data_IF_004691420252
#
_entry.id   IF_004691420252
#
_cell.length_a   1.000
_cell.length_b   1.000
_cell.length_c   1.000
_cell.angle_alpha   90.00
_cell.angle_beta   90.00
_cell.angle_gamma   90.00
#
_symmetry.space_group_name_H-M   'P 1'
#
loop_
_entity.id
_entity.type
_entity.pdbx_description
1 polymer ?
#
# COMPACT_ATOMS: atom_id res chain seq x y z
N UNK A 1 22.70 -5.93 -10.41
CA UNK A 1 23.01 -4.59 -9.69
C UNK A 1 22.06 -3.78 -9.18
N UNK A 2 22.18 -2.76 -8.48
CA UNK A 2 21.87 -1.89 -7.90
C UNK A 2 21.16 -1.06 -9.31
N UNK A 3 21.93 -0.42 -10.25
CA UNK A 3 21.65 0.18 -11.41
C UNK A 3 20.62 -0.54 -12.20
N UNK A 4 21.02 -1.89 -12.37
CA UNK A 4 20.04 -2.66 -13.14
C UNK A 4 18.59 -2.72 -12.54
N UNK A 5 18.61 -2.45 -11.26
CA UNK A 5 17.38 -2.41 -10.43
C UNK A 5 16.29 -1.59 -10.83
N UNK A 6 17.07 -0.29 -10.49
CA UNK A 6 16.27 1.01 -10.92
C UNK A 6 15.86 1.78 -11.55
N UNK A 7 16.00 0.55 -13.06
CA UNK A 7 15.88 0.81 -14.63
C UNK A 7 15.26 -0.06 -14.58
N UNK A 8 14.54 -1.70 -13.96
CA UNK A 8 14.08 -2.64 -14.70
C UNK A 8 12.80 -2.46 -13.71
N UNK A 9 13.30 -2.24 -12.14
CA UNK A 9 11.90 -2.16 -11.50
C UNK A 9 10.91 -0.95 -11.50
N UNK A 10 9.37 -1.25 -11.91
CA UNK A 10 8.75 0.04 -11.96
C UNK A 10 7.81 -0.79 -11.11
N UNK A 11 6.86 0.57 -10.66
CA UNK A 11 6.18 0.63 -9.53
C UNK A 11 4.89 1.37 -9.83
N UNK A 12 3.93 0.45 -9.97
CA UNK A 12 2.88 1.83 -10.12
C UNK A 12 2.05 1.74 -8.45
N UNK A 13 1.57 3.15 -8.19
CA UNK A 13 1.01 3.05 -7.04
C UNK A 13 -0.29 3.73 -7.32
N UNK A 14 -1.20 3.52 -6.74
CA UNK A 14 -2.62 3.46 -6.68
C UNK A 14 -2.84 4.80 -5.74
N UNK A 15 -3.45 5.72 -6.57
CA UNK A 15 -3.73 7.13 -6.45
C UNK A 15 -4.85 7.47 -4.97
N UNK A 16 -5.71 6.60 -5.42
CA UNK A 16 -7.07 6.86 -4.38
C UNK A 16 -6.90 6.48 -2.88
N UNK A 17 -7.55 6.98 -2.09
CA UNK A 17 -7.08 6.91 -0.71
C UNK A 17 -7.52 8.27 0.02
N UNK A 18 -7.73 8.08 1.22
CA UNK A 18 -7.90 9.22 2.13
C UNK A 18 -6.84 8.98 3.30
N UNK A 19 -5.90 10.29 3.68
CA UNK A 19 -5.04 10.42 5.29
C UNK A 19 -6.08 10.60 6.02
N UNK A 20 -5.62 9.14 6.91
CA UNK A 20 -4.26 9.17 7.67
C UNK A 20 -4.23 7.20 7.03
N UNK A 21 -5.17 7.03 6.25
CA UNK A 21 -5.08 5.81 6.40
C UNK A 21 -4.46 4.96 4.88
N UNK A 22 -4.15 5.73 4.03
CA UNK A 22 -4.00 5.50 2.70
C UNK A 22 -2.65 7.01 2.72
N UNK A 23 -1.83 6.30 1.78
CA UNK A 23 -0.31 7.55 1.27
C UNK A 23 0.56 7.97 2.38
N UNK A 24 -0.08 7.72 4.35
CA UNK A 24 0.66 8.04 5.16
C UNK A 24 0.97 6.70 5.82
N UNK A 25 1.92 6.82 6.84
CA UNK A 25 2.63 5.92 7.63
C UNK A 25 3.86 6.25 8.82
N UNK A 26 3.54 5.53 9.50
CA UNK A 26 4.24 5.93 10.72
C UNK A 26 5.76 5.93 10.27
N UNK A 27 6.77 6.88 10.52
CA UNK A 27 7.95 7.05 10.55
C UNK A 27 8.82 6.83 11.46
N UNK A 28 8.16 6.39 12.68
CA UNK A 28 9.31 6.12 13.88
C UNK A 28 8.83 4.53 14.31
N UNK A 29 9.47 4.51 15.74
CA UNK A 29 9.84 3.17 16.28
C UNK A 29 9.92 2.31 15.22
N UNK A 30 9.40 0.90 16.07
CA UNK A 30 9.09 -0.39 15.68
C UNK A 30 8.24 -0.46 13.95
N UNK A 31 7.57 0.83 13.73
CA UNK A 31 6.75 0.59 12.58
C UNK A 31 7.32 1.55 11.49
N UNK A 32 8.63 2.38 11.44
CA UNK A 32 9.19 3.26 10.81
C UNK A 32 9.25 2.51 9.45
N UNK A 33 9.16 1.41 9.19
CA UNK A 33 9.91 1.16 7.53
C UNK A 33 8.62 1.04 6.68
N UNK A 34 7.27 0.66 7.44
CA UNK A 34 6.01 0.67 6.53
C UNK A 34 5.59 1.99 6.38
N UNK A 35 6.17 3.36 7.09
CA UNK A 35 5.48 4.69 6.63
C UNK A 35 7.05 5.44 6.01
N UNK A 36 8.28 4.55 6.16
CA UNK A 36 9.03 4.77 4.75
C UNK A 36 9.47 4.46 3.63
N UNK A 37 8.90 3.27 3.16
CA UNK A 37 8.04 2.79 2.28
C UNK A 37 7.61 3.46 1.48
N UNK A 38 5.99 3.87 2.30
CA UNK A 38 4.88 4.21 1.74
C UNK A 38 5.57 6.08 1.14
N UNK A 39 6.73 6.55 2.00
CA UNK A 39 7.01 7.75 1.95
C UNK A 39 8.03 7.77 0.32
N UNK A 40 8.87 6.90 0.52
CA UNK A 40 9.77 6.52 -0.37
C UNK A 40 8.83 7.01 -2.00
N UNK A 41 7.95 5.83 -1.70
CA UNK A 41 7.29 5.93 -3.15
C UNK A 41 6.04 6.85 -3.87
N UNK A 42 5.71 7.76 -2.63
CA UNK A 42 4.94 8.64 -2.97
C UNK A 42 5.56 10.25 -2.83
N UNK A 43 6.66 10.24 -2.15
CA UNK A 43 6.96 11.38 -2.60
C UNK A 43 8.41 11.49 -3.44
N UNK A 44 9.34 10.68 -3.14
CA UNK A 44 10.88 10.49 -4.02
C UNK A 44 10.75 9.82 -5.56
N UNK A 45 9.67 8.90 -5.35
CA UNK A 45 9.21 8.42 -6.81
C UNK A 45 10.27 7.52 -7.23
N UNK A 46 11.15 7.14 -6.65
CA UNK A 46 12.57 6.56 -7.87
C UNK A 46 11.95 5.16 -8.50
N UNK A 47 11.35 4.43 -8.41
CA UNK A 47 10.91 3.56 -8.70
C UNK A 47 9.62 3.16 -9.63
N UNK A 48 8.80 4.31 -9.44
CA UNK A 48 7.16 4.69 -9.59
C UNK A 48 7.17 5.05 -11.37
N UNK A 49 6.37 4.75 -11.97
CA UNK A 49 5.94 4.86 -13.40
C UNK A 49 4.17 5.09 -13.19
N UNK A 50 4.14 6.12 -14.15
CA UNK A 50 2.21 6.57 -14.23
C UNK A 50 1.73 5.51 -15.15
N UNK A 51 2.45 4.76 -15.92
CA UNK A 51 2.28 3.60 -17.04
C UNK A 51 2.05 2.66 -16.52
N UNK A 52 0.54 1.52 -15.71
CA UNK A 52 0.65 0.55 -15.29
C UNK A 52 0.88 -0.16 -16.12
N UNK A 53 1.13 -0.42 -17.06
CA UNK A 53 1.84 -1.58 -18.48
C UNK A 53 2.77 -1.72 -18.19
N UNK A 54 3.94 -1.28 -17.74
CA UNK A 54 4.87 -1.17 -17.41
C UNK A 54 5.67 -1.34 -16.37
N UNK A 55 4.53 -1.16 -14.97
CA UNK A 55 5.05 -1.74 -13.88
C UNK A 55 4.85 -3.62 -13.88
N UNK A 56 5.91 -4.00 -13.25
CA UNK A 56 6.33 -4.89 -12.85
C UNK A 56 5.58 -5.34 -11.34
N UNK A 57 4.91 -4.55 -10.63
CA UNK A 57 4.06 -4.47 -9.30
C UNK A 57 3.67 -3.41 -9.05
N UNK A 58 2.25 -3.54 -8.75
CA UNK A 58 0.90 -2.30 -8.39
C UNK A 58 1.39 -2.30 -6.33
N UNK A 59 1.61 -1.30 -5.76
CA UNK A 59 1.50 -0.77 -4.53
C UNK A 59 0.33 -0.36 -4.40
N UNK A 60 -0.01 -0.65 -3.13
CA UNK A 60 -1.74 -0.74 -2.30
C UNK A 60 -0.94 0.06 -1.05
N UNK A 61 -1.52 1.81 -1.28
CA UNK A 61 -0.37 2.35 0.00
C UNK A 61 -1.69 2.61 1.35
N UNK A 62 -1.64 1.54 1.75
CA UNK A 62 -2.20 1.43 2.99
C UNK A 62 -1.95 1.14 3.87
N UNK A 63 -1.78 1.88 5.03
CA UNK A 63 -0.65 1.81 6.52
C UNK A 63 -1.90 0.92 7.06
N UNK A 64 -1.52 -0.45 7.51
CA UNK A 64 -1.75 -1.02 9.11
C UNK A 64 -1.63 -0.45 10.10
N UNK A 65 -0.80 0.27 10.13
CA UNK A 65 -0.55 0.71 11.80
C UNK A 65 -1.68 2.08 11.29
N UNK A 66 -1.59 2.59 11.09
CA UNK A 66 -2.59 3.72 10.99
C UNK A 66 -4.26 3.02 11.40
N UNK A 67 -4.62 1.83 10.44
CA UNK A 67 -5.87 1.17 10.36
C UNK A 67 -6.10 0.55 11.77
N UNK A 68 -5.01 0.04 12.16
CA UNK A 68 -4.68 -0.27 13.65
C UNK A 68 -4.95 0.45 14.36
N UNK A 69 -4.49 1.57 14.68
CA UNK A 69 -4.35 2.76 15.32
C UNK A 69 -5.58 3.68 15.59
N UNK A 70 -6.26 3.34 14.52
CA UNK A 70 -7.59 4.19 14.56
C UNK A 70 -9.18 3.45 14.69
N UNK A 71 -8.81 2.34 14.25
CA UNK A 71 -9.95 1.13 14.15
C UNK A 71 -9.73 0.49 14.96
N UNK A 72 -9.41 0.00 15.23
CA UNK A 72 -8.83 -0.96 16.41
C UNK A 72 -9.38 -0.56 17.86
N UNK A 73 -10.44 -1.13 18.38
CA UNK A 73 -10.36 -1.14 19.48
C UNK A 73 -10.03 -2.16 20.77
N UNK A 74 -9.00 -1.56 22.00
CA UNK A 74 -8.44 -2.65 22.67
C UNK A 74 -9.37 -3.57 23.62
N UNK A 75 -9.40 -4.58 24.24
CA UNK A 75 -10.54 -5.10 24.46
C UNK A 75 -11.46 -5.98 23.86
N UNK A 76 -12.00 -5.87 22.54
CA UNK A 76 -13.14 -6.52 21.97
C UNK A 76 -12.88 -7.58 21.25
N UNK A 77 -11.34 -7.43 20.65
CA UNK A 77 -10.79 -8.61 19.95
C UNK A 77 -11.44 -8.67 18.33
N UNK A 78 -11.94 -7.71 18.10
CA UNK A 78 -13.27 -7.36 16.53
C UNK A 78 -12.12 -6.62 15.71
N UNK A 79 -11.67 -7.94 14.43
CA UNK A 79 -11.10 -7.77 13.55
C UNK A 79 -11.82 -6.84 12.26
N UNK A 80 -13.07 -6.85 12.54
CA UNK A 80 -14.28 -6.76 11.33
C UNK A 80 -13.85 -5.33 10.52
N UNK A 81 -13.69 -4.27 11.44
CA UNK A 81 -13.40 -2.83 11.29
C UNK A 81 -12.15 -2.82 9.90
N UNK A 82 -11.14 -3.33 10.54
CA UNK A 82 -9.69 -3.52 9.61
C UNK A 82 -10.10 -4.42 8.60
N UNK A 83 -10.41 -5.05 8.69
CA UNK A 83 -10.51 -6.38 7.22
C UNK A 83 -11.76 -5.74 6.38
N UNK A 84 -12.95 -4.98 6.88
CA UNK A 84 -13.51 -3.70 5.64
C UNK A 84 -13.23 -3.08 5.26
N UNK A 85 -12.23 -2.54 5.98
CA UNK A 85 -11.39 -1.25 5.30
C UNK A 85 -10.67 -1.65 4.33
N UNK A 86 -9.66 -2.62 4.46
CA UNK A 86 -9.16 -3.17 3.27
C UNK A 86 -9.58 -3.60 2.38
N UNK A 87 -10.77 -4.62 2.88
CA UNK A 87 -11.78 -4.75 1.04
C UNK A 87 -12.00 -3.87 0.45
N UNK A 88 -12.84 -2.41 1.30
CA UNK A 88 -13.59 -1.55 0.82
C UNK A 88 -12.82 -0.89 -0.25
N UNK A 89 -11.21 -0.76 0.27
CA UNK A 89 -10.05 -0.23 -0.12
C UNK A 89 -10.18 -0.71 -2.07
N UNK A 90 -9.98 -2.05 -1.62
CA UNK A 90 -9.82 -3.18 -2.94
C UNK A 90 -10.75 -3.11 -3.83
N UNK A 91 -12.20 -2.75 -2.94
CA UNK A 91 -13.41 -2.59 -4.23
C UNK A 91 -12.96 -1.43 -4.62
N UNK A 92 -12.82 -0.22 -4.68
CA UNK A 92 -12.46 0.91 -5.05
C UNK A 92 -11.27 0.75 -6.55
N UNK A 93 -10.10 0.36 -6.18
CA UNK A 93 -8.79 0.25 -6.94
C UNK A 93 -9.26 -0.81 -8.15
N UNK A 94 -9.95 -1.86 -7.77
CA UNK A 94 -10.62 -2.93 -9.06
C UNK A 94 -11.59 -1.85 -9.32
N UNK A 95 -12.35 -1.51 -9.25
CA UNK A 95 -13.83 -0.54 -10.20
C UNK A 95 -13.13 0.43 -10.78
N UNK A 96 -12.33 1.02 -10.16
CA UNK A 96 -11.44 2.28 -11.46
C UNK A 96 -10.47 1.50 -11.96
N UNK A 97 -10.05 0.84 -11.96
CA UNK A 97 -8.44 0.34 -12.54
C UNK A 97 -8.34 -1.27 -13.24
N UNK A 98 -9.04 -1.03 -14.52
CA UNK A 98 -9.55 -2.61 -15.21
C UNK A 98 -8.03 -3.31 -15.67
N UNK A 99 -7.46 -2.60 -15.50
CA UNK A 99 -5.80 -3.68 -15.27
C UNK A 99 -5.69 -4.55 -13.99
N UNK A 100 -6.16 -3.80 -13.04
CA UNK A 100 -6.23 -4.61 -11.54
C UNK A 100 -6.17 -6.09 -11.90
N UNK A 101 -7.25 -6.60 -12.84
CA UNK A 101 -7.46 -8.08 -12.89
C UNK A 101 -6.57 -9.17 -14.07
N UNK A 102 -5.75 -8.12 -14.12
CA UNK A 102 -4.49 -8.70 -14.96
C UNK A 102 -3.44 -9.74 -15.10
N UNK A 103 -3.70 -9.85 -13.19
CA UNK A 103 -2.57 -10.79 -12.87
C UNK A 103 -3.61 -11.60 -11.64
N UNK A 104 -4.91 -11.29 -11.65
CA UNK A 104 -5.85 -11.49 -10.05
C UNK A 104 -5.51 -11.44 -9.02
N UNK A 105 -4.55 -10.41 -9.07
CA UNK A 105 -4.10 -9.51 -7.80
C UNK A 105 -3.01 -10.26 -7.73
N UNK A 106 -2.00 -11.38 -8.16
CA UNK A 106 -0.77 -11.99 -7.72
C UNK A 106 0.73 -10.72 -8.00
N UNK A 107 -0.17 -9.37 -9.05
CA UNK A 107 1.39 -8.84 -9.27
C UNK A 107 0.88 -7.60 -8.09
N UNK A 108 -0.13 -7.37 -7.27
CA UNK A 108 -0.47 -6.60 -6.42
C UNK A 108 0.10 -6.40 -4.83
N UNK A 109 0.66 -5.75 -3.91
CA UNK A 109 1.42 -5.81 -2.68
C UNK A 109 0.96 -4.53 -1.85
N UNK A 110 1.21 -5.10 -0.57
CA UNK A 110 0.76 -4.11 0.28
C UNK A 110 2.09 -4.09 1.25
N UNK A 111 2.48 -3.03 2.24
CA UNK A 111 3.91 -3.33 3.21
C UNK A 111 3.32 -3.00 4.75
N UNK A 112 3.67 -4.03 5.70
CA UNK A 112 3.38 -3.63 6.88
C UNK A 112 4.56 -4.39 8.06
N UNK A 113 4.68 -3.79 9.03
CA UNK A 113 5.42 -4.05 9.58
C UNK A 113 5.18 -5.03 10.89
N UNK A 114 5.72 -5.79 11.15
CA UNK A 114 5.41 -7.48 12.13
C UNK A 114 4.36 -7.50 13.28
N UNK A 115 4.32 -6.46 13.71
CA UNK A 115 3.79 -6.64 15.21
C UNK A 115 2.72 -6.32 15.49
N UNK A 116 1.56 -6.45 14.74
CA UNK A 116 -0.11 -6.92 14.60
C UNK A 116 -0.26 -8.55 13.60
#
# INVERSE_FOLDING_TARGET
SYMEMEKRLKIFVYEEGELPLVHDGPCNEIYSIEGQVINELDQYRPFVTENPREAVVHFLPISITKIVHFLYRPGFYDRAPLQRTVADYIQVISANHPFWNRSKGADHFIISCHDW
#
